data_IF_826183992732
#
_entry.id   IF_826183992732
#
_cell.length_a   1.000
_cell.length_b   1.000
_cell.length_c   1.000
_cell.angle_alpha   90.00
_cell.angle_beta   90.00
_cell.angle_gamma   90.00
#
_symmetry.space_group_name_H-M   'P 1'
#
loop_
_entity.id
_entity.type
_entity.pdbx_description
1 polymer ?
#
# COMPACT_ATOMS: atom_id res chain seq x y z
N UNK A 1 -10.67 2.51 -7.49
CA UNK A 1 -8.99 3.36 -7.57
C UNK A 1 -8.41 3.17 -6.42
N UNK A 2 -6.38 2.80 -6.44
CA UNK A 2 -5.94 3.29 -5.56
C UNK A 2 -6.47 4.32 -4.90
N UNK A 3 -6.37 3.73 -2.96
CA UNK A 3 -6.35 5.15 -2.24
C UNK A 3 -4.97 5.79 -2.10
N UNK A 4 -4.91 6.95 -1.90
CA UNK A 4 -3.81 8.18 -1.92
C UNK A 4 -4.35 8.85 -0.96
N UNK A 5 -3.31 8.91 0.33
CA UNK A 5 -3.20 10.23 0.78
C UNK A 5 -3.02 11.52 0.22
N UNK A 6 -3.92 12.38 0.13
CA UNK A 6 -4.10 13.88 -0.84
C UNK A 6 -2.11 14.28 -0.27
N UNK A 7 -1.98 15.19 -1.92
CA UNK A 7 -0.62 15.56 -1.83
C UNK A 7 -0.39 16.75 -0.82
N UNK A 8 -1.63 17.24 -0.23
CA UNK A 8 -1.33 18.79 0.87
C UNK A 8 -1.17 17.75 2.08
N UNK A 9 -1.56 16.61 2.54
CA UNK A 9 -1.88 16.55 3.48
C UNK A 9 -0.49 15.84 3.53
N UNK A 10 0.27 15.10 2.92
CA UNK A 10 1.62 14.96 2.68
C UNK A 10 2.67 15.59 3.06
N UNK A 11 2.24 16.76 2.32
CA UNK A 11 3.20 18.04 2.47
C UNK A 11 3.14 18.70 4.04
N UNK A 12 2.28 18.48 4.59
CA UNK A 12 2.32 19.60 5.80
C UNK A 12 2.03 17.83 6.85
N UNK A 13 2.22 17.36 6.56
CA UNK A 13 2.40 16.02 7.48
C UNK A 13 3.28 15.01 7.87
N UNK A 14 3.52 14.88 8.86
CA UNK A 14 4.06 13.24 9.50
C UNK A 14 3.29 12.39 9.10
N UNK A 15 3.68 11.33 8.50
CA UNK A 15 2.56 10.27 8.08
C UNK A 15 3.23 9.01 9.31
N UNK A 16 2.69 8.25 10.32
CA UNK A 16 3.02 7.95 11.55
C UNK A 16 2.53 6.27 10.91
N UNK A 17 1.58 5.90 10.65
CA UNK A 17 0.81 4.63 10.47
C UNK A 17 -0.01 4.38 10.16
N UNK A 18 -1.20 3.48 10.20
CA UNK A 18 -2.60 3.11 9.96
C UNK A 18 -2.91 1.90 10.85
N UNK A 19 -4.72 2.93 11.56
CA UNK A 19 -5.23 1.73 11.81
C UNK A 19 -5.64 0.56 10.74
N UNK A 20 -7.08 0.42 11.21
CA UNK A 20 -8.04 -0.97 10.15
C UNK A 20 -8.36 0.26 9.16
N UNK A 21 -9.01 1.30 9.72
CA UNK A 21 -9.43 2.07 8.36
C UNK A 21 -8.76 3.41 7.72
N UNK A 22 -8.06 3.84 9.04
CA UNK A 22 -7.71 5.59 9.14
C UNK A 22 -6.13 5.10 8.77
N UNK A 23 -5.85 5.98 7.91
CA UNK A 23 -4.05 6.48 8.22
C UNK A 23 -3.91 7.90 9.53
N UNK A 24 -2.61 7.77 10.02
CA UNK A 24 -2.35 8.36 11.10
C UNK A 24 -1.16 9.59 10.99
N UNK A 25 -1.59 10.33 10.82
CA UNK A 25 -0.68 11.52 10.27
C UNK A 25 -0.44 12.39 11.67
N UNK A 26 0.62 13.20 11.79
CA UNK A 26 1.31 13.70 12.53
C UNK A 26 1.65 15.15 11.71
N UNK A 27 0.73 16.46 11.97
CA UNK A 27 1.38 17.80 11.65
C UNK A 27 2.66 18.01 11.78
N UNK A 28 3.37 18.47 10.90
CA UNK A 28 4.54 18.89 11.05
C UNK A 28 5.00 20.15 11.91
N UNK A 29 4.06 20.99 12.45
CA UNK A 29 4.13 22.29 13.11
C UNK A 29 3.77 21.97 14.54
N UNK A 30 4.93 21.77 15.30
CA UNK A 30 4.99 20.77 16.80
C UNK A 30 4.40 21.53 17.74
N UNK A 31 4.15 22.87 17.56
CA UNK A 31 3.73 24.09 18.24
C UNK A 31 2.49 23.68 19.26
N UNK A 32 1.74 22.55 18.97
CA UNK A 32 0.67 21.67 19.66
C UNK A 32 0.61 19.55 18.75
N UNK A 33 0.64 19.23 19.78
CA UNK A 33 0.23 17.50 19.83
C UNK A 33 -1.09 17.82 18.48
N UNK A 34 -1.04 17.84 17.17
CA UNK A 34 -1.40 17.67 16.17
C UNK A 34 -1.72 16.50 15.03
N UNK A 35 -2.63 15.59 15.66
CA UNK A 35 -2.96 14.41 14.68
C UNK A 35 -3.97 14.57 13.32
N UNK A 36 -3.87 14.24 12.47
CA UNK A 36 -4.59 13.65 11.35
C UNK A 36 -4.91 12.40 10.83
N UNK A 37 -6.27 11.93 10.84
CA UNK A 37 -6.89 10.67 10.77
C UNK A 37 -7.48 10.81 9.45
N UNK A 38 -6.99 9.78 8.40
CA UNK A 38 -6.96 9.66 6.71
C UNK A 38 -8.31 8.54 6.51
N UNK A 39 -9.45 8.54 6.85
CA UNK A 39 -10.01 7.05 6.28
C UNK A 39 -9.67 6.68 4.62
N UNK A 40 -9.72 5.58 5.19
CA UNK A 40 -9.15 5.17 3.17
C UNK A 40 -10.96 4.76 2.53
N UNK A 41 -11.78 5.89 2.20
CA UNK A 41 -13.04 6.00 1.64
C UNK A 41 -12.78 6.99 0.73
N UNK A 42 -14.02 6.76 0.28
CA UNK A 42 -14.32 7.62 -1.39
C UNK A 42 -15.03 8.86 -0.67
N UNK A 43 -15.91 8.90 0.12
CA UNK A 43 -16.88 9.76 1.01
C UNK A 43 -15.81 11.18 1.30
N UNK A 44 -16.35 12.35 0.94
CA UNK A 44 -15.61 13.74 1.29
C UNK A 44 -16.54 14.00 2.76
N UNK A 45 -17.31 13.81 3.40
CA UNK A 45 -18.03 14.42 4.22
C UNK A 45 -17.96 13.03 5.51
N UNK A 46 -17.75 13.30 6.95
CA UNK A 46 -17.88 12.49 7.67
C UNK A 46 -19.19 11.48 7.68
N UNK A 47 -20.21 12.64 7.68
CA UNK A 47 -21.79 11.90 7.76
C UNK A 47 -22.29 11.43 6.72
N UNK A 48 -21.83 11.47 5.73
CA UNK A 48 -22.19 10.55 4.56
C UNK A 48 -21.77 9.22 4.23
N UNK A 49 -20.67 8.71 5.28
CA UNK A 49 -20.28 7.40 5.56
C UNK A 49 -21.39 6.43 5.78
N UNK A 50 -21.64 5.13 5.30
CA UNK A 50 -21.75 4.12 5.88
C UNK A 50 -21.71 3.75 7.45
N UNK A 51 -22.87 3.60 8.71
CA UNK A 51 -22.82 3.66 9.67
C UNK A 51 -21.78 2.99 10.26
N UNK A 52 -21.52 1.83 9.67
CA UNK A 52 -19.71 0.88 10.45
C UNK A 52 -18.71 1.40 10.62
N UNK A 53 -18.60 2.23 8.74
CA UNK A 53 -17.50 3.20 8.48
C UNK A 53 -17.39 4.34 9.30
N UNK A 54 -18.49 5.31 9.74
CA UNK A 54 -18.55 6.16 10.28
C UNK A 54 -17.86 5.57 11.48
N UNK A 55 -18.81 4.91 12.72
CA UNK A 55 -18.20 4.38 13.66
C UNK A 55 -17.22 3.89 14.26
N UNK A 56 -16.11 3.01 12.90
CA UNK A 56 -14.56 2.63 13.04
C UNK A 56 -14.40 4.15 13.09
N UNK A 57 -14.04 5.19 12.13
CA UNK A 57 -13.49 6.05 12.12
C UNK A 57 -13.41 6.94 13.24
N UNK A 58 -14.74 7.36 14.14
CA UNK A 58 -14.88 7.41 15.40
C UNK A 58 -13.98 6.89 16.29
N UNK A 59 -14.15 5.75 16.04
CA UNK A 59 -13.16 4.34 17.28
C UNK A 59 -11.90 4.86 17.49
N UNK A 60 -11.65 5.09 15.96
CA UNK A 60 -9.50 4.89 15.84
C UNK A 60 -9.34 6.47 16.66
N UNK A 61 -10.15 7.65 15.94
CA UNK A 61 -10.18 8.83 16.42
C UNK A 61 -10.03 8.85 17.99
N UNK A 62 -10.93 8.38 18.50
CA UNK A 62 -10.72 8.22 20.33
C UNK A 62 -9.79 7.44 20.70
N UNK A 63 -9.09 6.31 19.95
CA UNK A 63 -7.69 6.21 20.28
C UNK A 63 -6.28 6.69 20.05
N UNK A 64 -6.27 7.64 19.54
CA UNK A 64 -5.29 8.93 19.45
C UNK A 64 -5.86 10.16 20.46
N UNK A 65 -7.39 10.30 20.54
CA UNK A 65 -7.31 11.23 21.27
C UNK A 65 -7.00 10.49 22.93
N UNK A 66 -7.56 9.50 23.33
CA UNK A 66 -6.51 8.96 24.71
C UNK A 66 -4.88 8.37 24.20
N UNK A 67 -4.36 8.50 23.50
CA UNK A 67 -2.79 8.94 23.06
C UNK A 67 -2.36 10.27 23.50
N UNK A 68 -3.15 11.54 23.14
CA UNK A 68 -3.31 12.71 23.03
C UNK A 68 -3.05 13.30 24.62
N UNK A 69 -4.40 13.11 25.57
CA UNK A 69 -4.48 12.89 26.77
C UNK A 69 -3.26 12.57 27.33
N UNK A 70 -3.69 11.12 27.59
CA UNK A 70 -2.54 9.96 28.24
C UNK A 70 -0.87 10.17 28.58
N UNK A 71 -0.75 10.58 27.15
CA UNK A 71 0.77 10.46 26.74
C UNK A 71 1.53 11.76 26.39
N UNK A 72 0.62 12.76 26.09
CA UNK A 72 0.96 14.19 25.73
C UNK A 72 0.25 14.90 26.79
N UNK A 73 0.04 14.75 27.81
CA UNK A 73 -0.17 15.33 29.01
C UNK A 73 -1.47 16.34 28.69
N UNK A 74 -2.18 16.62 27.75
CA UNK A 74 -3.31 17.50 27.01
C UNK A 74 -4.41 17.50 27.89
N UNK A 75 -5.03 18.59 28.69
CA UNK A 75 -6.02 18.39 29.12
C UNK A 75 -7.11 18.46 28.45
N UNK A 76 -7.34 18.60 27.22
CA UNK A 76 -8.35 18.96 26.63
C UNK A 76 -7.77 18.76 24.88
N UNK A 77 -8.98 17.66 24.09
CA UNK A 77 -8.65 17.73 22.60
C UNK A 77 -9.88 17.82 22.02
N UNK A 78 -9.66 18.82 20.82
CA UNK A 78 -10.38 19.37 19.50
C UNK A 78 -10.36 18.40 18.61
N UNK A 79 -11.86 17.75 18.05
CA UNK A 79 -12.16 17.21 17.21
C UNK A 79 -13.00 18.04 16.11
N UNK A 80 -12.40 17.78 14.76
CA UNK A 80 -12.67 18.16 13.70
C UNK A 80 -12.88 17.77 12.15
N UNK A 81 -13.74 18.14 11.47
CA UNK A 81 -13.66 17.30 10.41
C UNK A 81 -13.51 18.51 9.48
N UNK A 82 -13.23 19.29 8.68
CA UNK A 82 -13.87 20.75 7.87
C UNK A 82 -13.75 20.53 6.50
N UNK A 83 -12.74 20.20 5.72
CA UNK A 83 -12.39 19.47 4.23
C UNK A 83 -12.51 20.52 3.10
N UNK A 84 -12.95 22.35 3.18
CA UNK A 84 -13.21 22.80 2.94
C UNK A 84 -12.14 23.33 1.81
N UNK A 85 -10.75 22.99 1.88
CA UNK A 85 -9.43 23.39 0.73
C UNK A 85 -9.08 22.01 0.59
N UNK A 86 -9.02 20.93 1.19
CA UNK A 86 -9.06 19.58 0.84
C UNK A 86 -9.65 18.97 1.36
N UNK A 87 -10.20 18.08 -0.01
CA UNK A 87 -11.97 17.88 -0.23
C UNK A 87 -12.20 16.02 0.56
N UNK A 88 -10.45 15.46 0.22
CA UNK A 88 -10.23 13.93 1.28
C UNK A 88 -10.95 14.50 2.26
N UNK A 89 -11.10 13.09 2.57
CA UNK A 89 -11.83 13.28 4.41
C UNK A 89 -10.89 12.82 5.05
N UNK A 90 -10.70 14.25 6.48
CA UNK A 90 -9.71 14.11 7.59
C UNK A 90 -9.95 14.62 8.57
N UNK A 91 -9.66 14.09 9.49
CA UNK A 91 -10.01 14.27 11.05
C UNK A 91 -9.17 14.64 11.57
N UNK A 92 -9.03 15.92 11.89
CA UNK A 92 -7.63 16.64 12.93
C UNK A 92 -8.74 16.57 14.48
N UNK A 93 -7.58 15.62 15.21
CA UNK A 93 -7.54 15.33 16.40
C UNK A 93 -6.34 16.10 17.13
N UNK A 94 -6.47 17.37 17.85
CA UNK A 94 -5.74 18.37 18.63
C UNK A 94 -5.78 18.29 20.15
N UNK A 95 -4.51 18.34 20.40
CA UNK A 95 -4.29 18.20 21.90
C UNK A 95 -3.88 19.90 22.58
N UNK A 96 -5.02 20.01 23.35
CA UNK A 96 -5.05 21.64 23.78
C UNK A 96 -4.67 21.59 25.69
N UNK A 97 -4.15 22.91 25.78
CA UNK A 97 -3.72 23.28 27.14
C UNK A 97 -4.03 24.21 27.73
N UNK A 98 -4.84 24.52 28.36
CA UNK A 98 -4.64 26.32 28.66
C UNK A 98 -3.63 26.93 29.31
N UNK A 99 -3.35 28.14 28.05
CA UNK A 99 -1.95 29.11 27.67
C UNK A 99 -1.25 28.48 26.87
N UNK A 100 -1.65 27.17 25.74
CA UNK A 100 -0.84 26.49 24.79
C UNK A 100 -1.03 27.73 23.69
N UNK A 101 0.07 27.70 22.54
CA UNK A 101 0.36 28.33 21.55
C UNK A 101 -1.14 29.43 20.70
N UNK A 102 -1.96 28.59 21.14
CA UNK A 102 -3.45 29.25 20.62
C UNK A 102 -4.52 29.20 21.45
N UNK A 103 -4.45 29.10 22.97
CA UNK A 103 -5.83 29.28 23.61
C UNK A 103 -6.21 30.54 23.75
N UNK A 104 -7.45 30.39 23.95
CA UNK A 104 -8.55 29.55 23.64
C UNK A 104 -9.30 28.97 22.59
N UNK A 105 -8.39 30.43 21.51
CA UNK A 105 -8.67 30.10 20.24
C UNK A 105 -8.65 28.33 19.35
N UNK A 106 -9.60 28.84 18.69
CA UNK A 106 -9.71 27.49 17.49
C UNK A 106 -8.31 27.39 16.76
N UNK A 107 -7.79 26.39 16.26
CA UNK A 107 -6.32 26.36 16.06
C UNK A 107 -6.03 26.49 14.21
N UNK A 108 -7.25 26.27 13.67
CA UNK A 108 -7.79 26.21 12.48
C UNK A 108 -7.75 28.01 12.34
N UNK A 109 -6.27 28.63 11.21
CA UNK A 109 -6.35 30.10 11.20
C UNK A 109 -5.88 31.24 12.13
N UNK A 110 -5.54 30.36 13.22
CA UNK A 110 -5.14 31.50 14.33
C UNK A 110 -3.97 31.13 15.31
N UNK A 111 -3.33 29.97 14.63
CA UNK A 111 -2.16 29.22 15.13
C UNK A 111 -1.03 30.32 14.74
N UNK A 112 -0.44 31.03 15.42
CA UNK A 112 1.14 31.79 14.80
C UNK A 112 2.30 31.08 14.77
N UNK A 113 2.36 30.32 16.17
CA UNK A 113 3.74 29.90 16.35
C UNK A 113 4.25 28.21 15.52
N UNK A 114 5.49 28.49 15.19
CA UNK A 114 5.78 27.70 14.08
C UNK A 114 6.88 26.75 14.94
N UNK A 115 6.82 25.49 15.18
CA UNK A 115 8.02 24.63 15.65
C UNK A 115 7.95 23.68 14.45
N UNK A 116 9.09 22.77 15.08
CA UNK A 116 9.42 20.90 14.21
C UNK A 116 9.52 20.08 15.21
N UNK A 117 9.30 18.77 15.08
CA UNK A 117 9.75 18.20 15.90
C UNK A 117 10.94 17.45 14.83
N UNK A 118 12.20 16.95 15.97
CA UNK A 118 12.79 16.41 15.52
C UNK A 118 12.55 14.90 14.93
N UNK A 119 13.36 14.16 14.53
CA UNK A 119 13.15 12.43 13.67
C UNK A 119 13.12 11.65 15.03
N UNK A 120 13.81 11.74 16.49
CA UNK A 120 13.69 11.53 17.27
C UNK A 120 12.19 11.46 17.87
N UNK A 121 12.11 12.56 18.01
CA UNK A 121 10.51 12.35 18.84
C UNK A 121 9.45 12.02 18.00
N UNK A 122 9.88 12.27 16.29
CA UNK A 122 8.26 11.58 15.57
C UNK A 122 8.53 9.74 16.17
N UNK A 123 9.35 9.29 16.02
CA UNK A 123 10.01 7.84 16.44
C UNK A 123 9.48 7.32 17.47
N UNK A 124 9.37 8.51 18.19
CA UNK A 124 9.25 8.13 19.74
C UNK A 124 6.99 7.84 19.63
N UNK A 125 7.05 9.23 19.01
CA UNK A 125 5.60 8.82 19.06
C UNK A 125 5.34 7.86 18.18
N UNK A 126 6.09 7.45 17.43
CA UNK A 126 5.32 6.35 15.98
C UNK A 126 5.32 4.83 17.44
N UNK A 127 6.45 4.88 18.17
CA UNK A 127 6.71 3.85 19.19
C UNK A 127 5.73 3.75 19.82
N UNK A 128 5.25 4.44 20.73
CA UNK A 128 4.09 4.76 21.63
C UNK A 128 2.93 4.25 21.10
N UNK A 129 2.73 5.05 19.88
CA UNK A 129 1.23 4.19 18.98
C UNK A 129 0.99 2.88 18.53
N UNK A 130 2.40 2.51 18.71
CA UNK A 130 2.33 0.84 17.95
C UNK A 130 1.88 0.15 19.49
N UNK A 131 2.15 0.75 20.70
CA UNK A 131 1.73 -0.35 21.81
C UNK A 131 0.01 -0.62 21.51
N UNK A 132 0.16 -1.74 22.30
CA UNK A 132 -1.45 -2.57 22.38
C UNK A 132 -2.36 -1.51 23.24
N UNK A 133 -1.87 -0.64 23.97
CA UNK A 133 -2.23 0.06 24.67
C UNK A 133 -3.58 1.11 23.58
N UNK A 134 -2.62 1.83 23.06
CA UNK A 134 -3.38 2.72 22.11
C UNK A 134 -4.12 2.21 20.68
N UNK A 135 -4.11 0.93 20.69
CA UNK A 135 -4.96 0.04 19.40
C UNK A 135 -3.67 0.00 18.38
N UNK A 136 -2.59 -0.43 18.89
CA UNK A 136 -1.36 -1.26 17.59
C UNK A 136 -1.90 -0.68 16.63
N UNK A 137 -1.27 0.84 16.33
CA UNK A 137 -1.07 1.01 15.01
C UNK A 137 -0.25 0.16 14.62
N UNK A 138 -0.23 0.21 13.10
CA UNK A 138 0.66 -0.65 11.90
C UNK A 138 1.26 0.37 11.28
N UNK A 139 2.60 0.11 10.79
CA UNK A 139 3.24 0.98 9.84
C UNK A 139 2.45 1.05 8.73
N UNK A 140 2.40 2.37 8.17
CA UNK A 140 2.45 2.34 6.55
C UNK A 140 3.78 2.92 6.18
N UNK A 141 4.23 2.01 5.00
CA UNK A 141 5.44 2.70 4.19
C UNK A 141 4.93 3.89 4.33
N UNK A 142 6.13 4.84 4.76
CA UNK A 142 5.86 6.13 4.17
C UNK A 142 7.67 6.39 3.79
N UNK A 143 7.90 6.98 2.82
CA UNK A 143 8.83 7.02 2.27
C UNK A 143 8.69 6.31 0.58
N UNK A 144 7.03 5.43 0.53
CA UNK A 144 7.63 4.46 0.09
C UNK A 144 6.93 5.23 -1.56
N UNK A 145 7.45 5.03 -2.65
CA UNK A 145 7.56 5.47 -3.93
C UNK A 145 7.50 3.69 -4.85
N UNK A 146 6.22 3.71 -5.80
CA UNK A 146 6.13 2.48 -6.64
C UNK A 146 6.45 3.12 -7.96
N UNK A 147 7.68 2.60 -8.64
CA UNK A 147 8.39 3.21 -10.13
C UNK A 147 8.87 1.78 -10.81
N UNK A 148 8.54 1.76 -11.81
CA UNK A 148 9.35 1.13 -13.19
C UNK A 148 10.61 0.94 -12.88
N UNK A 149 11.14 -0.70 -12.73
CA UNK A 149 12.63 -0.95 -12.61
C UNK A 149 13.64 -0.29 -13.21
N UNK A 150 14.73 0.21 -13.30
CA UNK A 150 15.70 0.70 -13.83
C UNK A 150 16.69 -0.10 -13.99
N UNK A 151 17.84 -0.11 -14.72
CA UNK A 151 18.93 -0.90 -14.98
C UNK A 151 19.94 -1.15 -13.24
N UNK A 152 20.23 0.06 -12.60
CA UNK A 152 20.34 0.38 -11.17
C UNK A 152 19.63 -0.56 -10.35
N UNK A 153 19.03 -0.90 -10.62
CA UNK A 153 17.78 -1.69 -9.49
C UNK A 153 18.21 -3.26 -9.81
N UNK A 154 18.36 -3.65 -10.75
CA UNK A 154 18.72 -5.30 -10.87
C UNK A 154 19.61 -6.01 -10.08
N UNK A 155 20.83 -5.37 -9.65
CA UNK A 155 21.21 -6.39 -8.27
C UNK A 155 20.15 -6.67 -7.35
N UNK A 156 19.37 -5.33 -7.21
CA UNK A 156 18.88 -5.35 -5.57
C UNK A 156 17.26 -6.15 -5.99
N UNK A 157 17.08 -5.77 -7.36
CA UNK A 157 15.84 -7.36 -7.46
C UNK A 157 16.15 -8.34 -7.35
N UNK A 158 17.40 -8.60 -8.14
CA UNK A 158 18.16 -10.12 -7.86
C UNK A 158 18.36 -10.71 -6.24
N UNK A 159 18.72 -9.91 -5.33
CA UNK A 159 19.15 -10.09 -3.93
C UNK A 159 17.79 -10.32 -3.58
N UNK A 160 16.81 -9.07 -3.94
CA UNK A 160 15.64 -9.64 -3.14
C UNK A 160 14.50 -10.86 -3.65
N UNK A 161 14.44 -11.36 -4.92
CA UNK A 161 14.14 -13.14 -5.27
C UNK A 161 14.98 -14.02 -4.42
N UNK A 162 16.25 -13.89 -4.44
CA UNK A 162 16.93 -15.01 -3.79
C UNK A 162 16.62 -14.85 -2.45
N UNK A 163 16.05 -13.95 -1.71
CA UNK A 163 16.03 -13.76 -0.29
C UNK A 163 14.44 -14.34 0.08
N UNK A 164 13.92 -13.76 -0.83
CA UNK A 164 12.24 -13.92 -1.00
C UNK A 164 11.53 -15.56 -1.05
N UNK A 165 12.58 -16.32 -1.96
CA UNK A 165 12.41 -17.49 -2.37
C UNK A 165 12.85 -18.48 -2.15
N UNK A 166 14.22 -18.48 -1.02
CA UNK A 166 15.45 -19.24 -0.34
C UNK A 166 14.28 -20.12 0.25
N UNK A 167 13.32 -20.00 0.88
CA UNK A 167 12.67 -20.92 1.44
C UNK A 167 11.12 -21.66 1.64
N UNK A 168 11.03 -21.48 -0.07
CA UNK A 168 9.55 -21.31 -0.33
C UNK A 168 9.12 -22.99 -0.81
N UNK A 169 8.08 -23.52 -0.46
CA UNK A 169 8.32 -24.70 -0.62
C UNK A 169 7.84 -25.63 -2.06
N UNK A 170 7.88 -24.70 -3.31
CA UNK A 170 7.62 -24.82 -4.29
C UNK A 170 8.79 -24.15 -5.40
N UNK A 171 9.25 -23.21 -4.70
CA UNK A 171 10.62 -22.72 -5.66
C UNK A 171 11.54 -23.99 -6.26
N UNK A 172 12.27 -23.07 -7.67
CA UNK A 172 13.43 -23.82 -7.93
C UNK A 172 14.44 -23.37 -7.83
N UNK A 173 14.02 -22.12 -7.16
CA UNK A 173 15.00 -20.83 -6.90
C UNK A 173 15.46 -20.40 -8.05
N UNK A 174 14.53 -20.07 -9.11
CA UNK A 174 14.88 -19.35 -10.19
C UNK A 174 14.29 -18.29 -10.69
N UNK A 175 13.41 -17.75 -9.70
CA UNK A 175 12.92 -16.81 -10.04
C UNK A 175 13.86 -15.36 -10.30
N UNK A 176 15.21 -15.24 -10.09
CA UNK A 176 15.83 -13.94 -10.22
C UNK A 176 16.46 -14.28 -12.36
N UNK A 177 16.56 -15.81 -12.55
CA UNK A 177 17.04 -16.19 -13.45
C UNK A 177 15.98 -15.85 -14.79
N UNK A 178 14.18 -15.64 -14.18
CA UNK A 178 13.22 -15.79 -14.74
C UNK A 178 13.27 -14.41 -15.46
N UNK A 179 13.33 -13.58 -14.50
CA UNK A 179 13.45 -11.97 -14.48
C UNK A 179 14.39 -11.66 -15.44
N UNK A 180 15.95 -12.17 -15.43
CA UNK A 180 17.02 -11.89 -16.37
C UNK A 180 16.48 -12.06 -17.53
N UNK A 181 16.39 -13.76 -17.88
CA UNK A 181 15.98 -14.01 -19.15
C UNK A 181 14.48 -13.40 -20.10
N UNK A 182 13.54 -12.68 -19.13
CA UNK A 182 12.92 -12.12 -19.71
C UNK A 182 13.21 -10.52 -19.98
N UNK A 183 14.27 -9.43 -19.38
CA UNK A 183 14.47 -8.78 -19.82
C UNK A 183 15.81 -9.05 -21.19
N UNK A 184 16.75 -9.93 -20.86
CA UNK A 184 17.11 -10.79 -22.43
C UNK A 184 16.54 -10.81 -23.20
N UNK A 185 15.38 -11.37 -23.34
CA UNK A 185 14.88 -11.62 -24.21
C UNK A 185 13.57 -10.35 -24.67
N UNK A 186 13.84 -9.27 -24.27
CA UNK A 186 13.06 -8.04 -24.54
C UNK A 186 11.17 -8.23 -23.92
N UNK A 187 10.80 -9.53 -23.20
CA UNK A 187 10.03 -10.28 -23.06
C UNK A 187 9.31 -9.76 -21.38
N UNK A 188 9.87 -8.88 -20.45
CA UNK A 188 9.40 -8.29 -19.59
C UNK A 188 8.55 -6.59 -20.30
N UNK A 189 7.33 -7.03 -19.84
CA UNK A 189 6.38 -5.71 -20.63
C UNK A 189 6.61 -4.57 -19.26
N UNK A 190 6.62 -5.19 -18.32
CA UNK A 190 6.66 -4.56 -16.85
C UNK A 190 7.18 -5.01 -15.71
N UNK A 191 8.60 -4.08 -14.98
CA UNK A 191 8.59 -4.43 -13.60
C UNK A 191 8.23 -3.11 -12.75
N UNK A 192 8.13 -3.94 -11.74
CA UNK A 192 7.36 -2.54 -10.87
C UNK A 192 8.32 -2.79 -9.54
N UNK A 193 9.07 -1.94 -9.10
CA UNK A 193 10.17 -1.41 -7.78
C UNK A 193 9.22 -0.96 -6.98
N UNK A 194 9.00 -1.18 -5.69
CA UNK A 194 8.73 -0.51 -4.59
C UNK A 194 9.46 -0.41 -3.98
N UNK A 195 9.88 1.25 -3.53
CA UNK A 195 11.26 1.54 -2.92
C UNK A 195 11.19 2.51 -1.76
N UNK A 196 11.78 2.13 -0.65
CA UNK A 196 11.58 2.77 0.99
C UNK A 196 13.07 3.37 1.12
N UNK A 197 12.86 4.23 2.01
CA UNK A 197 14.49 4.92 2.46
C UNK A 197 15.71 4.10 2.50
N UNK A 198 15.64 2.90 2.60
CA UNK A 198 16.79 1.83 2.28
C UNK A 198 17.02 1.26 1.15
N UNK A 199 16.06 1.44 -0.10
CA UNK A 199 16.51 0.93 -1.51
C UNK A 199 15.03 0.44 -1.92
N UNK A 200 15.21 -0.49 -2.86
CA UNK A 200 14.37 -1.40 -3.27
C UNK A 200 13.37 -2.50 -2.03
N UNK A 201 12.38 -2.56 -1.75
CA UNK A 201 11.44 -2.69 -0.58
C UNK A 201 10.79 -4.22 -1.34
N UNK A 202 10.46 -4.18 -2.17
CA UNK A 202 9.62 -5.25 -3.02
C UNK A 202 9.61 -4.93 -4.72
N UNK A 203 9.22 -6.28 -5.56
CA UNK A 203 9.74 -6.22 -6.77
C UNK A 203 7.97 -7.26 -7.36
N UNK A 204 7.62 -6.54 -8.36
CA UNK A 204 6.77 -7.51 -9.67
C UNK A 204 7.47 -7.18 -10.68
N UNK A 205 6.87 -8.58 -11.52
CA UNK A 205 7.04 -8.91 -12.95
C UNK A 205 6.03 -9.02 -13.84
N UNK A 206 5.98 -8.11 -14.91
CA UNK A 206 4.66 -9.18 -15.97
C UNK A 206 5.65 -9.04 -17.43
N UNK A 207 4.88 -10.24 -17.47
CA UNK A 207 5.20 -10.38 -19.35
C UNK A 207 4.33 -10.83 -20.06
N UNK A 208 4.37 -10.75 -21.66
CA UNK A 208 3.13 -11.83 -22.13
C UNK A 208 3.25 -13.17 -21.76
N UNK A 209 1.40 -13.44 -22.34
CA UNK A 209 1.58 -15.08 -22.00
C UNK A 209 0.24 -15.44 -23.06
N UNK A 210 0.69 -16.44 -23.67
CA UNK A 210 -0.53 -16.68 -24.57
C UNK A 210 -1.27 -17.29 -23.75
N UNK A 211 -2.50 -17.07 -24.31
CA UNK A 211 -4.09 -17.95 -23.91
C UNK A 211 -4.66 -18.68 -25.07
N UNK A 212 -4.46 -19.78 -25.31
CA UNK A 212 -4.99 -20.29 -26.42
C UNK A 212 -4.67 -19.95 -27.54
N UNK A 213 -3.77 -18.80 -28.17
CA UNK A 213 -3.54 -18.05 -29.10
C UNK A 213 -3.22 -17.04 -29.40
N UNK A 214 -3.92 -16.59 -28.37
CA UNK A 214 -4.75 -15.43 -28.12
C UNK A 214 -3.76 -14.35 -26.98
N UNK A 215 -3.14 -13.12 -28.25
CA UNK A 215 -2.65 -11.89 -27.40
C UNK A 215 -3.38 -11.35 -26.44
N UNK A 216 -2.38 -10.16 -25.85
CA UNK A 216 -3.16 -9.09 -24.93
C UNK A 216 -2.76 -9.58 -23.51
N UNK A 217 -3.15 -11.12 -23.22
CA UNK A 217 -3.03 -10.69 -21.87
C UNK A 217 -1.17 -11.37 -21.22
N UNK A 218 -1.50 -11.05 -19.98
CA UNK A 218 -0.13 -11.04 -19.04
C UNK A 218 0.17 -11.70 -18.09
N UNK A 219 0.84 -12.65 -17.89
CA UNK A 219 1.35 -13.55 -16.53
C UNK A 219 1.99 -12.08 -15.38
N UNK A 220 1.63 -12.51 -14.15
CA UNK A 220 1.59 -11.80 -12.74
C UNK A 220 3.08 -12.90 -12.25
N UNK A 221 4.16 -12.77 -12.06
CA UNK A 221 5.06 -13.35 -11.55
C UNK A 221 6.66 -13.12 -11.95
N UNK A 222 7.79 -13.05 -10.95
CA UNK A 222 7.33 -13.43 -9.45
C UNK A 222 6.88 -11.93 -9.26
N UNK A 223 6.81 -12.22 -7.57
CA UNK A 223 6.41 -10.88 -6.61
C UNK A 223 7.20 -11.38 -5.22
N UNK A 224 7.81 -10.56 -4.71
CA UNK A 224 8.59 -10.37 -4.01
C UNK A 224 8.47 -8.94 -2.76
N UNK A 225 8.57 -8.87 -1.70
CA UNK A 225 9.06 -7.92 -0.82
C UNK A 225 9.74 -8.97 -0.08
N UNK A 226 10.86 -8.06 0.49
CA UNK A 226 12.04 -8.32 1.51
C UNK A 226 11.36 -8.64 2.84
N UNK A 227 11.84 -9.97 3.39
CA UNK A 227 11.26 -10.34 5.04
C UNK A 227 10.89 -9.21 5.85
N UNK A 228 12.01 -8.06 6.06
CA UNK A 228 11.89 -7.12 7.24
C UNK A 228 10.59 -6.18 6.31
N UNK A 229 9.82 -6.26 5.42
CA UNK A 229 8.60 -5.29 4.87
C UNK A 229 6.99 -6.67 4.86
N UNK A 230 7.41 -7.59 4.93
CA UNK A 230 6.25 -8.48 5.38
C UNK A 230 5.55 -7.94 5.98
N UNK A 231 4.31 -8.61 5.52
CA UNK A 231 2.77 -7.71 6.10
C UNK A 231 2.67 -6.29 6.07
N UNK A 232 3.25 -5.34 5.46
CA UNK A 232 3.28 -4.07 5.36
C UNK A 232 2.36 -3.53 4.23
N UNK A 233 1.85 -4.64 3.51
CA UNK A 233 0.75 -4.48 2.36
C UNK A 233 1.37 -4.09 0.98
N UNK A 234 2.97 -4.03 1.29
CA UNK A 234 3.69 -3.71 -0.05
C UNK A 234 3.32 -4.64 -1.18
N UNK A 235 3.41 -5.83 -1.20
CA UNK A 235 2.96 -6.64 -2.22
C UNK A 235 1.75 -6.72 -3.02
N UNK A 236 1.13 -6.30 -1.85
CA UNK A 236 -0.61 -5.88 -2.65
C UNK A 236 -0.76 -4.28 -3.22
N UNK A 237 0.38 -3.71 -2.66
CA UNK A 237 0.22 -2.31 -3.45
C UNK A 237 0.63 -2.34 -4.96
N UNK A 238 1.91 -3.11 -5.15
CA UNK A 238 2.87 -3.64 -6.55
C UNK A 238 1.77 -4.87 -7.65
N UNK A 239 0.89 -5.14 -6.49
CA UNK A 239 0.25 -5.95 -7.68
C UNK A 239 -0.90 -4.88 -8.12
N UNK A 240 -1.54 -3.96 -7.36
CA UNK A 240 -2.51 -3.30 -7.76
C UNK A 240 -1.96 -2.13 -8.63
N UNK A 241 -0.77 -1.91 -8.31
CA UNK A 241 -0.19 -0.47 -9.37
C UNK A 241 0.02 -1.35 -10.81
N UNK A 242 0.31 -2.76 -11.14
CA UNK A 242 1.14 -2.99 -11.88
C UNK A 242 -0.46 -3.66 -12.83
N UNK A 243 -1.87 -4.03 -12.41
CA UNK A 243 -2.99 -4.14 -13.03
C UNK A 243 -3.80 -3.11 -13.22
N UNK A 244 -3.40 -1.40 -12.85
CA UNK A 244 -3.93 -0.69 -13.54
C UNK A 244 -2.88 -0.05 -14.42
N UNK A 245 -1.37 -0.06 -14.55
CA UNK A 245 -0.70 0.08 -15.59
C UNK A 245 -1.04 -1.01 -17.02
N UNK A 246 -1.49 -2.10 -16.78
CA UNK A 246 -1.60 -2.98 -18.04
C UNK A 246 -3.39 -3.01 -18.27
N UNK A 247 -4.13 -2.04 -17.45
CA UNK A 247 -5.42 -1.72 -18.02
C UNK A 247 -5.16 -0.68 -19.07
N UNK A 248 -4.43 0.49 -18.66
CA UNK A 248 -4.06 1.74 -19.08
C UNK A 248 -3.18 1.45 -20.99
N UNK A 249 -2.41 0.17 -20.25
CA UNK A 249 -1.87 -0.32 -22.16
C UNK A 249 -2.87 -1.09 -22.69
N UNK A 250 -3.55 -1.38 -22.21
CA UNK A 250 -5.18 -2.01 -23.33
C UNK A 250 -5.28 -3.38 -22.96
N UNK A 251 -4.51 -3.74 -22.22
CA UNK A 251 -4.34 -5.74 -21.78
C UNK A 251 -5.65 -5.92 -22.18
N UNK A 252 -5.86 -7.12 -22.20
CA UNK A 252 -7.36 -7.90 -22.22
C UNK A 252 -7.49 -8.68 -20.86
N UNK A 253 -6.50 -9.03 -19.87
CA UNK A 253 -6.21 -9.41 -18.59
C UNK A 253 -4.93 -9.74 -18.13
N UNK A 254 -4.87 -10.29 -16.91
CA UNK A 254 -3.89 -11.07 -16.32
C UNK A 254 -3.94 -12.28 -15.59
N UNK A 255 -3.03 -12.99 -15.98
CA UNK A 255 -2.93 -14.79 -15.32
C UNK A 255 -1.91 -14.97 -14.52
N UNK A 256 -2.17 -15.71 -13.78
CA UNK A 256 -0.79 -15.96 -12.44
C UNK A 256 -0.87 -17.41 -12.19
N UNK A 257 -0.54 -18.04 -11.44
CA UNK A 257 -0.22 -19.51 -10.68
C UNK A 257 0.32 -19.17 -9.37
N UNK A 258 -0.66 -19.27 -8.58
CA UNK A 258 -0.13 -18.79 -6.84
C UNK A 258 -1.63 -19.10 -5.90
N UNK A 259 -1.45 -18.27 -4.86
CA UNK A 259 -2.26 -18.68 -3.40
C UNK A 259 -3.97 -18.29 -4.20
N UNK A 260 -4.58 -18.88 -4.39
CA UNK A 260 -6.19 -17.95 -4.72
C UNK A 260 -6.88 -17.23 -3.62
N UNK A 261 -6.43 -17.98 -2.30
CA UNK A 261 -7.23 -16.55 -0.93
C UNK A 261 -6.46 -15.13 -1.46
N UNK A 262 -4.70 -15.17 -1.43
CA UNK A 262 -4.08 -14.07 -1.54
C UNK A 262 -4.58 -12.70 -2.75
N UNK A 263 -4.53 -14.16 -4.45
CA UNK A 263 -5.03 -13.30 -5.08
C UNK A 263 -6.06 -12.90 -5.11
N UNK A 264 -7.09 -13.34 -4.82
CA UNK A 264 -8.56 -13.59 -4.86
C UNK A 264 -9.39 -12.03 -4.53
N UNK A 265 -8.60 -11.21 -3.71
CA UNK A 265 -8.68 -9.93 -2.91
C UNK A 265 -8.37 -8.49 -3.98
N UNK A 266 -7.69 -9.43 -5.27
CA UNK A 266 -7.80 -8.16 -6.49
C UNK A 266 -8.94 -8.45 -7.35
N UNK A 267 -9.24 -9.45 -7.15
CA UNK A 267 -10.56 -10.09 -8.50
C UNK A 267 -10.19 -11.19 -9.35
N UNK A 268 -8.94 -11.40 -9.20
CA UNK A 268 -8.51 -13.07 -9.96
C UNK A 268 -9.24 -14.35 -8.74
N UNK A 269 -9.45 -15.20 -10.05
CA UNK A 269 -10.08 -16.09 -9.43
C UNK A 269 -9.64 -17.48 -10.27
N UNK A 270 -10.06 -18.66 -10.10
CA UNK A 270 -10.10 -19.81 -11.35
C UNK A 270 -11.11 -19.71 -12.30
N UNK A 271 -10.67 -19.87 -13.11
CA UNK A 271 -11.79 -19.71 -15.00
C UNK A 271 -11.92 -21.44 -15.19
N UNK A 272 -13.38 -21.86 -15.13
CA UNK A 272 -13.27 -23.21 -15.52
C UNK A 272 -13.07 -23.12 -17.13
N UNK A 273 -12.08 -24.55 -17.64
CA UNK A 273 -11.46 -24.83 -18.85
C UNK A 273 -10.41 -23.27 -19.21
N UNK A 274 -10.00 -22.45 -18.26
CA UNK A 274 -8.35 -22.20 -18.04
C UNK A 274 -7.70 -23.35 -16.95
N UNK A 275 -6.55 -23.46 -18.11
CA UNK A 275 -5.43 -24.09 -17.35
C UNK A 275 -4.35 -24.27 -17.96
N UNK A 276 -3.53 -25.21 -17.19
CA UNK A 276 -1.95 -24.76 -17.46
C UNK A 276 -0.97 -26.19 -16.73
N UNK A 277 -0.29 -26.79 -18.01
CA UNK A 277 0.13 -28.10 -18.02
C UNK A 277 1.03 -28.47 -16.73
N UNK A 278 0.49 -29.62 -15.80
CA UNK A 278 1.17 -29.35 -15.00
C UNK A 278 1.10 -29.01 -12.92
N UNK A 279 0.12 -27.68 -13.34
CA UNK A 279 -0.69 -27.16 -12.54
C UNK A 279 -1.84 -27.34 -11.97
N UNK A 280 -2.20 -27.59 -10.58
CA UNK A 280 -4.06 -27.92 -10.76
C UNK A 280 -4.59 -26.69 -10.80
N UNK A 281 -6.01 -26.74 -11.42
CA UNK A 281 -6.24 -25.58 -12.12
C UNK A 281 -6.78 -25.04 -10.99
N UNK A 282 -7.04 -24.99 -9.95
CA UNK A 282 -7.59 -24.19 -8.52
C UNK A 282 -6.52 -22.85 -8.33
N UNK A 283 -5.05 -23.65 -8.19
CA UNK A 283 -3.80 -22.58 -8.57
C UNK A 283 -3.98 -21.59 -9.85
N UNK A 284 -4.39 -21.91 -11.15
CA UNK A 284 -4.57 -21.04 -12.46
C UNK A 284 -5.60 -20.11 -11.70
N UNK A 285 -5.12 -18.98 -11.82
CA UNK A 285 -5.83 -17.77 -11.48
C UNK A 285 -5.92 -16.44 -12.46
N UNK A 286 -7.28 -16.21 -13.13
CA UNK A 286 -7.41 -15.21 -14.43
C UNK A 286 -8.22 -13.85 -13.59
N UNK A 287 -7.72 -12.78 -13.78
CA UNK A 287 -8.50 -11.40 -13.99
C UNK A 287 -8.52 -10.82 -15.52
N UNK A 288 -10.06 -11.30 -16.41
CA UNK A 288 -9.83 -10.28 -17.02
C UNK A 288 -10.31 -8.90 -16.61
N UNK A 289 -9.58 -7.84 -17.91
CA UNK A 289 -10.16 -6.67 -18.24
C UNK A 289 -10.89 -6.36 -18.94
N UNK A 290 -11.55 -7.48 -19.94
CA UNK A 290 -11.86 -7.07 -21.32
C UNK A 290 -13.35 -8.22 -21.35
N UNK A 291 -13.83 -8.29 -22.10
CA UNK A 291 -14.99 -9.31 -22.52
C UNK A 291 -14.38 -10.93 -23.18
N UNK A 292 -13.05 -10.63 -23.33
CA UNK A 292 -11.82 -11.13 -23.70
C UNK A 292 -12.27 -12.53 -23.23
N UNK A 293 -12.53 -13.95 -23.65
CA UNK A 293 -12.47 -14.83 -22.68
C UNK A 293 -11.18 -15.40 -22.17
N UNK A 294 -10.71 -15.71 -20.94
CA UNK A 294 -9.56 -16.70 -20.07
C UNK A 294 -10.13 -17.82 -20.37
N UNK A 295 -9.37 -18.90 -21.41
CA UNK A 295 -10.20 -20.54 -21.71
C UNK A 295 -9.03 -20.68 -22.57
N UNK A 296 -8.52 -22.17 -22.40
CA UNK A 296 -7.52 -22.44 -22.95
C UNK A 296 -6.42 -22.70 -22.48
N UNK A 297 -5.31 -23.47 -22.78
CA UNK A 297 -4.08 -23.35 -22.23
C UNK A 297 -3.13 -22.06 -22.23
N UNK A 298 -2.90 -21.85 -21.11
CA UNK A 298 -2.01 -20.81 -20.75
C UNK A 298 -0.34 -21.18 -20.76
N UNK A 299 0.44 -20.25 -21.93
CA UNK A 299 1.45 -20.45 -22.17
C UNK A 299 2.95 -19.48 -21.35
N UNK A 300 3.08 -19.93 -20.33
CA UNK A 300 3.92 -18.18 -20.32
C UNK A 300 5.09 -18.22 -21.12
N UNK A 301 6.20 -17.23 -21.09
CA UNK A 301 7.52 -17.04 -21.68
C UNK A 301 8.49 -18.11 -20.91
N UNK A 302 9.49 -18.62 -21.63
CA UNK A 302 10.24 -19.90 -21.73
C UNK A 302 10.99 -19.64 -20.83
N UNK A 303 11.39 -18.12 -20.28
CA UNK A 303 12.03 -17.92 -19.06
C UNK A 303 11.48 -18.90 -17.67
N UNK A 304 10.06 -19.08 -18.11
CA UNK A 304 9.66 -19.81 -17.05
C UNK A 304 9.83 -21.39 -16.63
N UNK A 305 10.34 -21.84 -17.79
CA UNK A 305 10.79 -23.17 -17.72
C UNK A 305 12.41 -23.51 -17.27
N UNK A 306 12.62 -22.89 -16.61
CA UNK A 306 13.97 -22.99 -15.71
C UNK A 306 14.34 -24.08 -15.12
#
# INVERSE_FOLDING_TARGET
MTFHIHSQLLKDCHVLGRYALCHVLLHRNAALPWFILVPEVEEEDLLDLPEASRDAVMAEAARVSAFVKEQMDCAKVNVAAIGNVVRQLHIHVVGRNPGDACWPAPVWGNLKEEASYSEAEVTAIVEALRSHRFGGMRPVPHGVRIREERPSDHAAIRELLLEAFADHPYSHQTEHLIVEGLREDNALTLGLVVEDELGVAGYVAFSPVDVAGREGWYGLGPLAVFRRCRRDGLGSMLVREGLDALRRMGAHGCVLVGDPVFYGRFGFRSVPGLGMSGVPDEFVLALAFSDAPARGEIVFHRAFSL
#
